data_IF_867538455605
#
_entry.id   IF_867538455605
#
_cell.length_a   1.000
_cell.length_b   1.000
_cell.length_c   1.000
_cell.angle_alpha   90.00
_cell.angle_beta   90.00
_cell.angle_gamma   90.00
#
_symmetry.space_group_name_H-M   'P 1'
#
loop_
_entity.id
_entity.type
_entity.pdbx_description
1 polymer ?
#
# COMPACT_ATOMS: atom_id res chain seq x y z
N UNK A 1 2.48 20.78 -12.35
CA UNK A 1 1.57 19.61 -13.17
C UNK A 1 2.48 18.55 -12.96
N UNK A 2 2.07 17.63 -12.02
CA UNK A 2 2.79 16.07 -11.99
C UNK A 2 2.28 15.55 -13.00
N UNK A 3 3.80 14.55 -13.64
CA UNK A 3 3.61 14.14 -14.86
C UNK A 3 2.92 12.63 -14.14
N UNK A 4 2.23 12.35 -15.30
CA UNK A 4 1.67 10.92 -14.79
C UNK A 4 2.44 9.40 -14.68
N UNK A 5 2.61 8.84 -13.59
CA UNK A 5 3.14 8.13 -13.00
C UNK A 5 3.23 7.25 -14.53
N UNK A 6 4.72 6.92 -14.66
CA UNK A 6 4.68 5.55 -15.88
C UNK A 6 5.03 4.34 -15.14
N UNK A 7 4.48 3.09 -16.18
CA UNK A 7 4.82 2.05 -15.63
C UNK A 7 6.19 1.62 -15.68
N UNK A 8 7.11 2.02 -16.09
CA UNK A 8 8.50 1.99 -15.44
C UNK A 8 8.65 2.52 -14.52
N UNK A 9 7.60 3.32 -13.61
CA UNK A 9 8.16 3.43 -12.32
C UNK A 9 7.10 2.65 -10.48
N UNK A 10 6.70 1.84 -11.69
CA UNK A 10 5.97 0.39 -10.65
C UNK A 10 6.74 -0.77 -10.29
N UNK A 11 7.45 -0.87 -11.90
CA UNK A 11 8.38 -2.14 -11.89
C UNK A 11 9.88 -1.53 -10.73
N UNK A 12 10.23 -0.28 -11.39
CA UNK A 12 11.57 0.27 -10.17
C UNK A 12 11.02 0.22 -8.75
N UNK A 13 9.99 0.57 -8.21
CA UNK A 13 9.48 0.51 -7.28
C UNK A 13 9.28 -1.09 -6.36
N UNK A 14 9.16 -2.01 -7.18
CA UNK A 14 8.71 -3.61 -6.87
C UNK A 14 10.59 -4.16 -7.00
N UNK A 15 11.14 -3.85 -8.17
CA UNK A 15 13.02 -4.09 -8.05
C UNK A 15 13.34 -3.54 -6.70
N UNK A 16 13.35 -2.62 -6.24
CA UNK A 16 13.52 -2.10 -5.09
C UNK A 16 13.07 -2.81 -4.22
N UNK A 17 11.93 -2.79 -3.75
CA UNK A 17 10.87 -4.04 -2.98
C UNK A 17 11.97 -5.55 -3.13
N UNK A 18 12.56 -6.06 -3.57
CA UNK A 18 13.06 -7.78 -4.17
C UNK A 18 14.27 -7.19 -3.89
N UNK A 19 15.14 -6.30 -3.97
CA UNK A 19 16.69 -5.75 -3.53
C UNK A 19 16.71 -5.80 -1.63
N UNK A 20 15.57 -6.07 -0.84
CA UNK A 20 15.36 -6.06 0.08
C UNK A 20 15.85 -7.61 0.98
N UNK A 21 15.58 -8.64 0.18
CA UNK A 21 15.77 -10.07 0.15
C UNK A 21 14.89 -10.24 1.40
N UNK A 22 13.64 -10.16 1.97
CA UNK A 22 12.64 -10.63 2.40
C UNK A 22 11.75 -11.26 2.13
N UNK A 23 11.20 -12.50 2.92
CA UNK A 23 10.88 -13.89 2.12
C UNK A 23 9.19 -13.10 1.98
N UNK A 24 8.43 -12.23 2.91
CA UNK A 24 7.20 -11.69 2.96
C UNK A 24 7.17 -10.91 2.07
N UNK A 25 7.67 -9.66 1.86
CA UNK A 25 7.90 -8.59 1.06
C UNK A 25 8.00 -9.24 -0.43
N UNK A 26 8.79 -10.46 -0.92
CA UNK A 26 9.22 -11.00 -2.25
C UNK A 26 7.27 -11.45 -2.37
N UNK A 27 7.05 -12.39 -1.72
CA UNK A 27 5.48 -12.45 -2.03
C UNK A 27 4.45 -11.49 -2.38
N UNK A 28 4.39 -10.52 -1.43
CA UNK A 28 3.78 -9.30 -1.94
C UNK A 28 4.31 -9.09 -3.41
N UNK A 29 5.83 -8.69 -3.56
CA UNK A 29 6.21 -8.33 -4.74
C UNK A 29 5.82 -8.97 -5.82
N UNK A 30 6.00 -10.43 -5.71
CA UNK A 30 5.45 -11.62 -6.90
C UNK A 30 3.62 -11.30 -7.16
N UNK A 31 3.34 -10.70 -6.34
CA UNK A 31 1.78 -10.68 -5.92
C UNK A 31 1.28 -9.70 -6.83
N UNK A 32 2.01 -8.20 -6.86
CA UNK A 32 1.66 -7.24 -7.62
C UNK A 32 2.19 -6.89 -9.17
N UNK A 33 3.64 -8.09 -9.49
CA UNK A 33 4.10 -8.40 -10.51
C UNK A 33 2.84 -9.28 -11.27
N UNK A 34 2.21 -10.37 -10.63
CA UNK A 34 1.14 -10.89 -11.04
C UNK A 34 -0.19 -10.38 -11.59
N UNK A 35 -0.71 -9.32 -10.36
CA UNK A 35 -1.82 -8.48 -11.19
C UNK A 35 -1.41 -7.30 -12.51
N UNK A 36 0.03 -6.82 -12.05
CA UNK A 36 0.06 -6.51 -13.42
C UNK A 36 0.54 -6.98 -14.70
N UNK A 37 1.05 -7.98 -14.79
CA UNK A 37 0.75 -8.84 -15.86
C UNK A 37 -0.70 -8.91 -16.16
N UNK A 38 -1.54 -9.51 -15.54
CA UNK A 38 -2.76 -9.96 -15.80
C UNK A 38 -3.40 -8.68 -16.43
N UNK A 39 -3.18 -7.22 -15.85
CA UNK A 39 -3.95 -5.85 -16.56
C UNK A 39 -2.73 -5.95 -17.97
N UNK A 40 -1.92 -5.85 -18.34
CA UNK A 40 -0.97 -5.70 -19.35
C UNK A 40 -1.46 -6.79 -20.32
N UNK A 41 -2.19 -7.94 -20.10
CA UNK A 41 -1.94 -9.07 -21.14
C UNK A 41 -3.87 -9.41 -21.38
N UNK A 42 -4.50 -8.47 -20.86
CA UNK A 42 -5.73 -8.19 -20.96
C UNK A 42 -6.69 -9.09 -20.27
N UNK A 43 -6.40 -9.70 -19.21
CA UNK A 43 -7.04 -10.73 -18.69
C UNK A 43 -7.44 -10.23 -17.17
N UNK A 44 -8.23 -8.78 -17.07
CA UNK A 44 -9.14 -8.07 -15.91
C UNK A 44 -10.30 -7.64 -17.06
N UNK A 45 -11.32 -8.39 -16.28
CA UNK A 45 -11.85 -6.94 -17.25
C UNK A 45 -12.29 -5.83 -16.32
N UNK A 46 -13.39 -5.11 -16.63
CA UNK A 46 -13.83 -3.85 -16.04
C UNK A 46 -14.11 -4.05 -14.42
N UNK A 47 -15.06 -5.25 -14.05
CA UNK A 47 -15.68 -5.79 -13.20
C UNK A 47 -14.59 -5.83 -11.91
N UNK A 48 -13.44 -6.86 -12.32
CA UNK A 48 -12.15 -6.84 -11.86
C UNK A 48 -11.31 -5.86 -11.69
N UNK A 49 -11.23 -5.01 -12.82
CA UNK A 49 -10.54 -3.95 -12.65
C UNK A 49 -10.85 -3.18 -11.33
N UNK A 50 -12.22 -3.04 -11.16
CA UNK A 50 -12.42 -1.97 -9.96
C UNK A 50 -12.31 -2.70 -8.77
N UNK A 51 -12.62 -3.58 -8.65
CA UNK A 51 -12.70 -4.81 -7.10
C UNK A 51 -10.85 -4.50 -6.94
N UNK A 52 -9.95 -5.10 -7.69
CA UNK A 52 -8.61 -4.51 -7.51
C UNK A 52 -8.41 -3.25 -6.78
N UNK A 53 -8.65 -2.36 -7.56
CA UNK A 53 -8.49 -1.00 -7.29
C UNK A 53 -9.20 -0.79 -6.15
N UNK A 54 -10.44 -0.90 -5.76
CA UNK A 54 -11.21 -1.00 -3.88
C UNK A 54 -10.45 -1.62 -3.49
N UNK A 55 -9.72 -3.05 -3.54
CA UNK A 55 -8.45 -3.67 -2.52
C UNK A 55 -7.98 -3.02 -2.22
N UNK A 56 -7.06 -2.61 -3.06
CA UNK A 56 -5.74 -1.98 -3.04
C UNK A 56 -6.04 -0.80 -2.02
N UNK A 57 -6.96 0.09 -2.53
CA UNK A 57 -6.81 1.69 -1.97
C UNK A 57 -8.43 2.10 -1.83
N UNK A 58 -9.68 1.81 -1.91
CA UNK A 58 -11.06 2.11 -2.01
C UNK A 58 -11.69 1.75 -0.91
N UNK A 59 -11.63 1.04 -0.13
CA UNK A 59 -12.67 0.78 0.79
C UNK A 59 -12.08 1.47 2.35
N UNK A 60 -12.92 2.87 2.79
CA UNK A 60 -13.11 3.09 4.30
C UNK A 60 -13.63 2.45 4.76
N UNK A 61 -14.56 1.42 4.51
CA UNK A 61 -15.71 0.15 5.63
C UNK A 61 -15.01 -1.36 5.65
N UNK A 62 -13.86 -1.61 4.62
CA UNK A 62 -13.47 -2.48 4.80
C UNK A 62 -11.96 -3.06 4.56
N UNK A 63 -11.02 -3.96 4.52
CA UNK A 63 -9.86 -4.15 4.42
C UNK A 63 -9.12 -3.69 3.24
N UNK A 64 -8.51 -2.63 2.89
CA UNK A 64 -7.36 -2.65 1.75
C UNK A 64 -6.24 -2.28 1.93
N UNK A 65 -5.01 -2.65 1.50
CA UNK A 65 -3.89 -3.05 1.25
C UNK A 65 -3.12 -1.89 2.01
N UNK A 66 -3.25 -0.37 2.10
CA UNK A 66 -2.62 0.71 1.96
C UNK A 66 -2.89 0.87 3.72
N UNK A 67 -4.52 0.39 4.45
CA UNK A 67 -4.88 0.34 5.09
C UNK A 67 -3.86 -0.60 6.17
N UNK A 68 -3.74 -1.71 5.69
CA UNK A 68 -3.15 -2.44 6.19
C UNK A 68 -1.84 -2.12 6.46
N UNK A 69 -1.26 -1.60 5.14
CA UNK A 69 0.09 -1.15 5.43
C UNK A 69 0.32 -0.33 6.50
N UNK A 70 -0.61 0.59 6.83
CA UNK A 70 -1.32 1.88 7.89
C UNK A 70 -0.44 1.37 9.08
N UNK A 71 -1.54 0.29 9.49
CA UNK A 71 -1.79 -0.44 10.61
C UNK A 71 -0.80 -1.06 10.78
N UNK A 72 0.51 -2.17 10.09
CA UNK A 72 1.30 -2.43 10.33
C UNK A 72 2.10 -2.17 10.81
N UNK A 73 2.57 -0.70 9.86
CA UNK A 73 3.49 0.29 10.62
C UNK A 73 3.50 0.98 12.02
N UNK A 74 2.02 1.33 12.21
CA UNK A 74 1.82 1.30 13.83
C UNK A 74 2.11 0.46 14.15
N UNK A 75 1.78 -0.92 14.52
CA UNK A 75 2.02 -1.91 15.16
C UNK A 75 3.80 -2.04 15.33
N UNK A 76 4.64 -2.10 14.40
CA UNK A 76 6.13 -2.50 14.38
C UNK A 76 6.46 -1.40 14.89
N UNK A 77 5.89 -0.10 15.04
CA UNK A 77 6.59 0.82 15.95
C UNK A 77 5.97 1.17 17.30
N UNK A 78 5.04 0.58 17.63
CA UNK A 78 4.14 0.25 19.12
C UNK A 78 4.86 -1.15 20.10
N UNK A 79 4.79 -1.71 18.99
CA UNK A 79 5.08 -3.13 19.85
C UNK A 79 5.70 -4.07 19.48
N UNK A 80 6.72 -3.59 18.73
CA UNK A 80 8.20 -4.53 17.88
C UNK A 80 9.07 -4.52 19.66
N UNK A 81 9.63 -5.50 19.63
CA UNK A 81 10.72 -5.74 21.33
C UNK A 81 11.88 -5.38 20.93
N UNK A 82 12.36 -5.17 19.38
CA UNK A 82 13.64 -4.70 19.50
C UNK A 82 13.39 -3.21 19.32
N UNK A 83 12.72 -2.20 20.03
CA UNK A 83 12.63 -1.18 19.58
C UNK A 83 13.20 -0.91 21.74
N UNK A 84 12.92 -2.10 22.18
CA UNK A 84 13.15 -1.61 23.86
C UNK A 84 14.78 -1.53 24.12
N UNK A 85 15.12 -1.91 23.31
CA UNK A 85 16.86 -1.62 23.29
C UNK A 85 17.41 -0.15 23.36
N UNK A 86 16.20 0.59 22.66
CA UNK A 86 16.26 2.23 21.93
C UNK A 86 15.80 3.14 23.41
N UNK A 87 16.62 4.20 23.44
CA UNK A 87 16.31 5.33 24.22
C UNK A 87 14.92 5.43 24.47
N UNK A 88 14.69 6.20 25.69
CA UNK A 88 12.67 6.41 25.67
C UNK A 88 12.32 7.50 25.22
N UNK A 89 13.25 8.60 24.25
CA UNK A 89 12.84 9.49 23.34
C UNK A 89 12.70 8.72 22.14
N UNK A 90 13.45 7.82 21.22
CA UNK A 90 13.43 7.84 20.39
C UNK A 90 12.42 6.14 20.46
N UNK A 91 12.17 6.08 21.23
CA UNK A 91 11.29 4.67 21.23
C UNK A 91 9.49 5.60 21.02
N UNK A 92 9.15 6.74 21.38
CA UNK A 92 8.58 7.92 21.43
C UNK A 92 8.50 8.30 20.00
N UNK A 93 9.32 8.91 19.83
CA UNK A 93 9.69 9.45 18.02
C UNK A 93 9.10 8.37 17.25
N UNK A 94 9.55 7.41 17.04
CA UNK A 94 9.09 6.25 17.06
C UNK A 94 7.66 5.65 16.75
N UNK A 95 7.11 5.48 17.42
CA UNK A 95 5.52 5.22 18.42
C UNK A 95 4.86 6.24 17.73
N UNK A 96 5.61 7.45 17.68
CA UNK A 96 4.39 8.88 16.90
C UNK A 96 4.61 8.43 15.67
N UNK A 97 5.87 8.53 14.94
CA UNK A 97 5.70 8.29 13.49
C UNK A 97 4.54 7.29 13.05
N UNK A 98 4.75 6.01 13.47
CA UNK A 98 4.04 5.18 13.39
C UNK A 98 2.42 5.56 13.55
N UNK A 99 2.04 6.15 14.46
CA UNK A 99 0.78 6.72 14.58
C UNK A 99 0.53 7.94 13.85
N UNK A 100 1.30 8.48 13.35
CA UNK A 100 1.08 9.47 12.05
C UNK A 100 0.85 9.17 11.16
N UNK A 101 1.92 7.69 11.16
CA UNK A 101 1.82 7.15 9.63
C UNK A 101 0.33 6.69 9.40
N UNK A 102 -0.27 5.72 10.24
CA UNK A 102 -1.49 5.10 10.13
C UNK A 102 -3.08 6.02 10.51
N UNK A 103 -2.76 7.14 10.48
CA UNK A 103 -3.59 8.26 10.52
C UNK A 103 -3.69 9.26 8.63
N UNK A 104 -2.37 9.40 8.80
CA UNK A 104 -2.20 9.75 7.45
C UNK A 104 -2.55 9.04 5.98
N UNK A 105 -2.12 7.58 5.89
CA UNK A 105 -2.63 6.66 5.00
C UNK A 105 -3.98 5.94 5.38
N UNK A 106 -4.77 6.06 6.22
CA UNK A 106 -5.83 5.83 6.55
C UNK A 106 -7.13 6.87 6.11
N UNK A 107 -6.63 8.19 5.81
CA UNK A 107 -7.07 9.68 5.14
C UNK A 107 -8.28 9.11 4.09
N UNK A 108 -9.64 9.66 3.97
CA UNK A 108 -10.52 9.75 3.05
C UNK A 108 -10.06 10.40 1.93
N UNK A 109 -8.67 11.32 1.89
CA UNK A 109 -8.75 12.17 0.56
C UNK A 109 -7.42 10.92 -0.19
N UNK A 110 -6.85 10.18 0.36
CA UNK A 110 -5.89 9.81 -0.49
C UNK A 110 -6.46 8.29 -1.40
N UNK A 111 -8.28 7.88 -0.64
CA UNK A 111 -8.49 7.20 -1.21
C UNK A 111 -9.88 7.65 -1.78
N UNK A 112 -10.20 8.95 -2.05
CA UNK A 112 -10.99 9.62 -3.46
C UNK A 112 -10.60 9.02 -4.61
N UNK A 113 -9.31 8.91 -4.99
CA UNK A 113 -9.06 9.17 -6.54
C UNK A 113 -9.09 7.80 -6.52
N UNK A 114 -8.99 6.50 -6.17
CA UNK A 114 -9.49 4.76 -6.13
C UNK A 114 -10.99 5.05 -6.41
N UNK A 115 -11.83 5.64 -5.00
CA UNK A 115 -12.90 5.67 -5.18
C UNK A 115 -13.91 6.25 -6.51
N UNK A 116 -13.23 7.33 -7.20
CA UNK A 116 -13.50 7.70 -8.38
C UNK A 116 -13.73 7.29 -9.77
N UNK A 117 -12.45 6.27 -9.60
CA UNK A 117 -11.86 5.62 -10.61
C UNK A 117 -12.83 4.61 -10.61
N UNK A 118 -13.53 3.89 -9.35
CA UNK A 118 -14.22 2.71 -9.82
C UNK A 118 -15.53 3.57 -10.07
N UNK A 119 -15.85 4.21 -9.83
CA UNK A 119 -17.00 5.14 -10.22
C UNK A 119 -16.99 5.60 -11.78
N UNK A 120 -16.18 5.71 -12.45
CA UNK A 120 -15.65 5.49 -13.73
C UNK A 120 -15.92 4.41 -14.78
N UNK A 121 -15.22 3.13 -13.25
CA UNK A 121 -15.58 1.73 -14.22
C UNK A 121 -16.72 1.36 -14.74
N UNK A 122 -17.57 1.87 -13.79
CA UNK A 122 -19.16 1.25 -13.34
C UNK A 122 -20.05 2.01 -14.83
N UNK A 123 -19.76 3.01 -16.08
CA UNK A 123 -20.42 3.64 -16.56
C UNK A 123 -19.82 3.04 -18.18
#
# INVERSE_FOLDING_TARGET
MNDPISISDLDEVLDTLAELEDEDLDRIVTGFRGLAHRARSGRLDLNHTAVLIAALAASPDSADVIGACAYLIAELTDHNPALDHLANDHRKDATKAGQETAFHLTRPKLRKPASWTCAALDH
#
